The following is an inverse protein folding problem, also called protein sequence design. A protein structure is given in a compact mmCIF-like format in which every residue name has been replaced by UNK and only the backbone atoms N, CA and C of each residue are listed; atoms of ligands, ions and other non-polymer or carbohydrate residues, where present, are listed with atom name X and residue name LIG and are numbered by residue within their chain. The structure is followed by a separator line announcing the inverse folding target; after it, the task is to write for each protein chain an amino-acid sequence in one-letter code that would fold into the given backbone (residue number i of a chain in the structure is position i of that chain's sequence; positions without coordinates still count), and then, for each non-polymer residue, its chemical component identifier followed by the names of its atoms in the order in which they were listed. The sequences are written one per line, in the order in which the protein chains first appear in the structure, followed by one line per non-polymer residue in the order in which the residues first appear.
data_IF_383478279998
#
_entry.id   IF_383478279998
#
_cell.length_a   1.000
_cell.length_b   1.000
_cell.length_c   1.000
_cell.angle_alpha   90.00
_cell.angle_beta   90.00
_cell.angle_gamma   90.00
#
_symmetry.space_group_name_H-M   'P 1'
#
loop_
_entity.id
_entity.type
_entity.pdbx_description
1 polymer ?
#
# COMPACT_ATOMS: atom_id res chain seq x y z
N UNK A 1 -8.09 25.34 0.08
CA UNK A 1 -7.15 24.80 1.31
C UNK A 1 -8.24 24.21 1.84
N UNK A 2 -8.30 22.66 1.68
CA UNK A 2 -9.80 22.26 3.09
C UNK A 2 -9.39 22.56 4.43
N UNK A 3 -7.95 22.30 4.90
CA UNK A 3 -7.17 22.51 6.07
C UNK A 3 -7.58 23.80 6.42
N UNK A 4 -7.16 24.82 5.57
CA UNK A 4 -7.50 26.52 6.00
C UNK A 4 -8.55 27.01 6.12
N UNK A 5 -9.78 26.83 5.45
CA UNK A 5 -11.06 26.32 5.61
C UNK A 5 -11.75 26.58 6.38
N UNK A 6 -11.01 25.22 7.05
CA UNK A 6 -11.95 24.81 8.40
C UNK A 6 -10.63 24.29 8.98
N UNK A 7 -10.55 25.07 10.14
CA UNK A 7 -8.79 24.55 11.00
C UNK A 7 -9.48 23.42 12.42
N UNK A 8 -10.66 23.32 12.82
CA UNK A 8 -10.66 22.29 12.90
C UNK A 8 -10.77 21.15 12.90
N UNK A 9 -11.53 20.57 11.49
CA UNK A 9 -11.00 19.52 10.57
C UNK A 9 -10.04 18.53 10.78
N UNK A 10 -10.08 17.39 10.97
CA UNK A 10 -8.56 16.67 11.32
C UNK A 10 -8.99 15.61 9.98
N UNK A 11 -7.55 15.78 9.55
CA UNK A 11 -7.33 14.94 7.98
C UNK A 11 -6.11 14.40 8.17
N UNK A 12 -6.13 13.27 8.57
CA UNK A 12 -4.89 11.72 7.50
C UNK A 12 -5.03 11.03 6.93
N UNK A 13 -4.08 11.28 5.94
CA UNK A 13 -4.26 10.23 4.94
C UNK A 13 -2.46 9.32 4.59
N UNK A 14 -3.04 8.00 4.86
CA UNK A 14 -2.28 6.85 4.29
C UNK A 14 -2.46 7.01 2.76
N UNK A 15 -1.19 7.55 2.61
CA UNK A 15 -0.96 7.79 1.05
C UNK A 15 -1.03 6.38 0.30
N UNK A 16 -0.03 5.56 0.71
CA UNK A 16 -0.31 4.28 -0.12
C UNK A 16 -0.18 3.14 0.72
N UNK A 17 -1.00 2.19 0.86
CA UNK A 17 -1.17 1.21 1.37
C UNK A 17 -0.56 -0.08 1.56
N UNK A 18 0.22 -0.25 0.23
CA UNK A 18 1.03 -1.25 -0.35
C UNK A 18 2.39 -0.87 0.28
N UNK A 19 3.10 0.51 -0.09
CA UNK A 19 4.12 0.58 0.86
C UNK A 19 4.12 0.93 2.16
N UNK A 20 3.01 1.11 2.88
CA UNK A 20 2.56 0.57 4.03
C UNK A 20 2.90 -0.85 4.47
N UNK A 21 2.40 -1.67 3.80
CA UNK A 21 2.60 -2.83 4.15
C UNK A 21 3.93 -3.63 3.93
N UNK A 22 4.58 -3.48 2.71
CA UNK A 22 6.14 -3.61 2.74
C UNK A 22 6.76 -3.51 4.32
N UNK A 23 6.67 -2.15 4.95
CA UNK A 23 7.34 -1.53 6.22
C UNK A 23 7.18 -2.27 7.27
N UNK A 24 5.77 -3.01 7.16
CA UNK A 24 4.65 -3.69 8.43
C UNK A 24 5.17 -5.29 8.31
N UNK A 25 5.10 -5.83 7.19
CA UNK A 25 5.49 -7.38 7.02
C UNK A 25 6.66 -7.63 7.35
N UNK A 26 7.13 -8.99 6.95
CA UNK A 26 8.46 -9.17 7.43
C UNK A 26 9.22 -9.17 6.00
N UNK A 27 10.36 -8.84 6.47
CA UNK A 27 11.12 -8.78 5.13
C UNK A 27 11.16 -10.23 4.38
N UNK A 28 11.32 -10.21 2.97
CA UNK A 28 11.09 -11.16 2.06
C UNK A 28 10.05 -11.74 2.33
N UNK A 29 8.97 -10.99 2.69
CA UNK A 29 7.25 -11.58 2.65
C UNK A 29 6.84 -11.75 0.59
N UNK A 30 7.61 -10.89 0.26
CA UNK A 30 7.16 -10.61 -1.53
C UNK A 30 8.74 -11.21 -2.22
N UNK A 31 7.96 -12.02 -2.97
CA UNK A 31 9.26 -13.13 -3.68
C UNK A 31 9.22 -11.58 -4.96
N UNK A 32 8.82 -11.22 -5.78
CA UNK A 32 8.99 -9.80 -6.71
C UNK A 32 9.12 -8.64 -5.98
N UNK A 33 10.19 -7.77 -6.27
CA UNK A 33 9.90 -6.30 -6.06
C UNK A 33 9.54 -5.92 -4.95
N UNK A 34 9.45 -6.82 -3.71
CA UNK A 34 9.10 -5.97 -2.54
C UNK A 34 7.01 -5.94 -2.26
N UNK A 35 6.53 -6.75 -3.41
CA UNK A 35 4.99 -6.62 -4.02
C UNK A 35 4.78 -5.41 -4.23
N UNK A 36 5.72 -4.43 -4.27
CA UNK A 36 5.40 -3.07 -5.08
C UNK A 36 5.01 -3.51 -7.11
N UNK A 37 4.76 -2.60 -7.51
CA UNK A 37 4.14 -2.43 -9.08
C UNK A 37 2.85 -2.56 -9.27
N UNK A 38 1.80 -2.03 -10.10
CA UNK A 38 0.70 -1.75 -10.36
C UNK A 38 0.15 -3.82 -11.23
N UNK A 39 -0.85 -4.49 -10.57
CA UNK A 39 -1.38 -5.56 -11.10
C UNK A 39 -0.19 -6.62 -10.33
N UNK A 40 0.95 -6.21 -9.49
CA UNK A 40 1.65 -6.81 -8.93
C UNK A 40 1.63 -7.78 -7.64
N UNK A 41 2.55 -8.59 -7.41
CA UNK A 41 2.59 -10.06 -6.26
C UNK A 41 1.40 -9.34 -4.67
N UNK A 42 1.64 -8.09 -4.49
CA UNK A 42 1.33 -8.12 -3.16
C UNK A 42 -0.49 -7.07 -3.61
N UNK A 43 -0.74 -6.67 -4.95
CA UNK A 43 -2.32 -6.11 -5.05
C UNK A 43 -2.71 -7.68 -5.14
N UNK A 44 -2.58 -8.27 -5.78
CA UNK A 44 -3.06 -10.14 -6.43
C UNK A 44 -3.08 -11.04 -5.08
N UNK A 45 -2.33 -10.80 -4.34
CA UNK A 45 -2.39 -11.64 -2.91
C UNK A 45 -3.53 -10.47 -2.18
N UNK A 46 -3.50 -9.45 -2.13
CA UNK A 46 -5.14 -9.24 -1.72
C UNK A 46 -6.16 -9.32 -2.03
N UNK A 47 -6.37 -9.05 -3.30
CA UNK A 47 -7.78 -9.27 -3.92
C UNK A 47 -7.43 -10.90 -3.84
N UNK A 48 -6.99 -11.78 -3.68
CA UNK A 48 -7.07 -13.64 -3.36
C UNK A 48 -7.56 -13.56 -1.67
N UNK A 49 -7.24 -12.67 -1.21
CA UNK A 49 -7.92 -12.86 0.10
C UNK A 49 -9.41 -12.04 0.18
N UNK A 50 -9.78 -11.23 -0.88
CA UNK A 50 -11.48 -10.19 -0.22
C UNK A 50 -12.17 -11.08 -1.29
N UNK A 51 -11.69 -11.22 -2.88
CA UNK A 51 -12.21 -11.38 -3.76
C UNK A 51 -11.51 -12.84 -4.81
N UNK A 52 -11.40 -13.79 -4.35
CA UNK A 52 -10.58 -14.82 -4.79
C UNK A 52 -11.82 -15.18 -6.36
N UNK A 53 -12.91 -15.12 -6.27
CA UNK A 53 -13.52 -15.14 -7.26
C UNK A 53 -13.50 -14.77 -8.71
N UNK A 54 -13.01 -13.26 -7.73
CA UNK A 54 -12.56 -12.10 -9.10
C UNK A 54 -11.10 -12.55 -9.76
N UNK A 55 -10.23 -13.21 -9.62
CA UNK A 55 -8.67 -13.37 -9.55
C UNK A 55 -8.53 -14.68 -10.25
N UNK A 56 -8.69 -14.66 -12.15
CA UNK A 56 -8.38 -16.03 -12.39
C UNK A 56 -6.31 -16.20 -12.04
N UNK A 57 -6.14 -16.89 -11.47
CA UNK A 57 -4.64 -17.04 -11.69
C UNK A 57 -3.66 -17.39 -12.90
N UNK A 58 -4.89 -18.54 -13.79
CA UNK A 58 -3.94 -19.30 -14.80
C UNK A 58 -3.87 -18.07 -15.86
N UNK A 59 -4.39 -16.97 -15.42
CA UNK A 59 -3.95 -15.85 -16.87
C UNK A 59 -2.92 -14.73 -15.82
N UNK A 60 -2.73 -14.80 -14.46
CA UNK A 60 -1.36 -14.24 -13.93
C UNK A 60 0.25 -13.76 -14.99
N UNK A 61 -0.05 -12.53 -15.32
CA UNK A 61 0.88 -12.35 -16.31
C UNK A 61 1.20 -10.94 -16.06
N UNK A 62 2.76 -10.45 -15.90
CA UNK A 62 2.90 -9.00 -15.90
C UNK A 62 4.45 -8.63 -15.71
N UNK A 63 4.91 -7.46 -15.72
CA UNK A 63 6.05 -7.29 -16.08
C UNK A 63 6.58 -6.53 -14.56
N UNK A 64 8.21 -6.57 -14.08
CA UNK A 64 8.71 -5.47 -13.67
C UNK A 64 9.42 -4.68 -14.46
N UNK A 65 9.64 -3.20 -13.97
CA UNK A 65 10.51 -2.41 -14.65
C UNK A 65 12.01 -2.62 -14.09
N UNK A 66 13.12 -2.80 -15.05
CA UNK A 66 14.51 -2.73 -14.78
C UNK A 66 15.05 -1.56 -14.50
N UNK A 67 16.50 -1.59 -13.64
CA UNK A 67 17.05 -1.00 -13.71
C UNK A 67 16.41 0.95 -12.96
N UNK A 68 15.58 0.66 -12.36
CA UNK A 68 15.10 2.22 -11.91
C UNK A 68 16.40 2.51 -11.40
N UNK A 69 16.50 4.06 -11.65
CA UNK A 69 17.16 4.31 -10.29
C UNK A 69 16.66 5.10 -8.74
N UNK A 70 17.48 4.58 -7.99
CA UNK A 70 17.35 4.26 -6.38
C UNK A 70 16.55 5.64 -6.13
N UNK A 71 17.06 7.12 -6.19
CA UNK A 71 16.51 8.03 -5.83
C UNK A 71 16.12 9.07 -6.76
N UNK A 72 16.02 8.56 -7.33
CA UNK A 72 14.40 9.11 -8.96
C UNK A 72 13.59 8.64 -9.30
N UNK A 73 12.52 9.37 -9.63
CA UNK A 73 11.12 8.67 -9.99
C UNK A 73 10.96 9.12 -12.08
N UNK A 74 10.82 7.77 -12.79
CA UNK A 74 10.27 8.03 -13.74
C UNK A 74 9.32 7.89 -14.20
N UNK A 75 8.60 8.79 -14.85
CA UNK A 75 7.51 8.95 -15.04
C UNK A 75 7.40 8.61 -16.26
N UNK A 76 6.69 7.31 -16.64
CA UNK A 76 6.50 6.06 -17.72
C UNK A 76 4.90 6.23 -18.13
N UNK A 77 4.85 5.72 -19.78
CA UNK A 77 3.77 5.31 -20.01
C UNK A 77 3.50 3.55 -19.55
N UNK A 78 2.21 3.16 -19.52
CA UNK A 78 2.25 1.31 -19.77
C UNK A 78 2.74 1.55 -20.88
N UNK A 79 2.63 2.20 -22.00
CA UNK A 79 3.02 1.29 -23.45
C UNK A 79 4.51 0.91 -23.78
N UNK A 80 5.56 1.48 -22.41
CA UNK A 80 6.68 1.52 -22.22
C UNK A 80 6.95 0.55 -21.79
N UNK A 81 6.51 0.08 -20.88
CA UNK A 81 6.44 -1.48 -20.05
C UNK A 81 5.46 -2.36 -20.12
N UNK A 82 4.71 -2.13 -20.74
CA UNK A 82 3.72 -3.70 -20.76
C UNK A 82 2.29 -3.58 -21.80
N UNK A 83 2.17 -5.09 -22.59
CA UNK A 83 0.93 -4.62 -22.87
C UNK A 83 -0.24 -5.57 -22.68
N UNK A 84 0.15 -5.98 -20.85
CA UNK A 84 -1.13 -6.43 -20.63
C UNK A 84 -1.68 -5.49 -19.12
N UNK A 85 -1.51 -4.00 -19.44
CA UNK A 85 -1.53 -3.23 -17.66
C UNK A 85 -1.16 -3.52 -16.47
N UNK A 86 -0.11 -4.70 -16.51
CA UNK A 86 0.52 -4.94 -15.29
C UNK A 86 1.95 -4.38 -15.52
N UNK A 87 2.22 -3.97 -14.18
CA UNK A 87 3.95 -3.36 -14.18
C UNK A 87 4.15 -4.09 -12.75
N UNK A 88 4.01 -4.96 -12.39
CA UNK A 88 4.56 -5.79 -11.50
C UNK A 88 4.20 -7.29 -11.56
N UNK A 89 4.70 -8.01 -10.90
CA UNK A 89 4.71 -9.57 -12.00
C UNK A 89 3.68 -10.14 -10.42
N UNK A 90 2.58 -10.66 -10.92
CA UNK A 90 1.29 -10.95 -9.96
C UNK A 90 1.63 -12.63 -10.04
N UNK A 91 2.19 -13.33 -10.34
CA UNK A 91 2.40 -14.89 -10.76
C UNK A 91 2.70 -15.79 -9.50
N UNK A 92 3.89 -14.46 -8.11
CA UNK A 92 3.80 -15.15 -6.98
C UNK A 92 2.67 -14.56 -6.20
N UNK A 93 1.44 -14.33 -6.66
CA UNK A 93 0.64 -13.23 -5.60
C UNK A 93 0.01 -14.85 -4.67
N UNK A 94 -0.15 -15.22 -3.31
CA UNK A 94 -1.08 -15.87 -2.78
C UNK A 94 -1.94 -15.16 -1.82
N UNK A 95 -2.90 -16.28 -1.20
CA UNK A 95 -3.67 -15.77 -0.37
C UNK A 95 -3.24 -15.63 1.00
N UNK A 96 -2.27 -16.57 1.25
CA UNK A 96 -1.57 -16.56 2.21
C UNK A 96 -0.75 -15.32 2.87
N UNK A 97 0.06 -14.80 1.52
CA UNK A 97 1.02 -13.60 2.00
C UNK A 97 -0.35 -12.21 1.82
N UNK A 98 -1.60 -12.47 1.21
CA UNK A 98 -2.73 -11.72 1.77
C UNK A 98 -3.14 -11.08 2.71
N UNK A 99 -3.13 -12.41 3.50
CA UNK A 99 -3.67 -12.44 4.63
C UNK A 99 -3.04 -11.84 5.99
N UNK A 100 -1.71 -11.78 4.99
CA UNK A 100 -0.73 -11.27 6.70
C UNK A 100 -0.52 -9.74 6.06
N UNK A 101 -0.97 -9.41 4.79
CA UNK A 101 -0.84 -7.95 4.54
C UNK A 101 -2.14 -7.06 5.10
N UNK A 102 -3.39 -8.05 4.85
CA UNK A 102 -4.71 -7.46 5.52
C UNK A 102 -4.33 -7.23 7.44
N UNK A 103 -3.95 -8.32 7.94
CA UNK A 103 -3.80 -8.19 9.20
C UNK A 103 -3.42 -7.07 9.39
N UNK A 104 -1.97 -6.88 9.23
CA UNK A 104 -0.62 -5.93 9.44
C UNK A 104 -1.53 -4.46 8.94
N UNK A 105 -2.03 -4.24 8.11
CA UNK A 105 -2.43 -2.69 7.37
C UNK A 105 -3.92 -2.79 8.38
N UNK A 106 -5.10 -3.38 8.20
CA UNK A 106 -5.89 -3.11 9.11
C UNK A 106 -5.89 -2.66 10.79
N UNK A 107 -4.47 -4.04 11.52
CA UNK A 107 -3.87 -2.98 12.67
C UNK A 107 -3.26 -2.05 12.53
N UNK A 108 -2.54 -1.55 11.72
CA UNK A 108 -1.78 -0.33 11.75
C UNK A 108 -2.94 1.11 11.34
N UNK A 109 -4.58 0.84 10.81
CA UNK A 109 -5.46 1.66 11.36
C UNK A 109 -5.78 1.65 12.54
N UNK A 110 -6.27 0.49 12.77
CA UNK A 110 -7.27 0.54 14.31
C UNK A 110 -6.11 1.37 15.32
N UNK A 111 -4.87 0.90 15.52
CA UNK A 111 -3.94 1.20 16.09
C UNK A 111 -4.05 3.01 16.02
N UNK A 112 -3.60 3.41 14.89
CA UNK A 112 -3.73 5.04 14.15
C UNK A 112 -5.27 5.29 15.24
N UNK A 113 -6.20 4.88 14.73
CA UNK A 113 -7.52 5.72 15.04
C UNK A 113 -7.38 5.81 16.85
N UNK A 114 -7.13 4.47 17.75
CA UNK A 114 -7.08 4.09 18.67
C UNK A 114 -6.23 5.24 19.31
N UNK A 115 -4.92 5.69 18.83
CA UNK A 115 -4.13 6.22 19.28
C UNK A 115 -4.42 7.45 19.52
N UNK A 116 -5.07 8.04 17.99
CA UNK A 116 -5.80 9.26 18.32
C UNK A 116 -6.74 10.14 19.01
N UNK A 117 -7.68 9.15 19.35
CA UNK A 117 -8.92 9.20 19.97
C UNK A 117 -8.60 8.97 21.50
N UNK A 118 -7.06 8.57 21.93
CA UNK A 118 -7.11 8.68 23.23
C UNK A 118 -6.18 9.56 23.43
N UNK A 119 -5.88 10.57 22.36
CA UNK A 119 -5.02 11.66 22.68
C UNK A 119 -6.23 12.76 22.28
N UNK A 120 -7.78 12.64 21.88
CA UNK A 120 -8.27 13.38 21.86
C UNK A 120 -8.23 14.08 20.60
N UNK A 121 -7.61 13.87 19.25
CA UNK A 121 -7.10 14.25 18.55
C UNK A 121 -5.67 15.93 18.62
N UNK A 122 -5.46 15.54 19.89
CA UNK A 122 -4.78 16.74 20.33
C UNK A 122 -3.22 16.01 20.18
N UNK A 123 -2.52 16.45 19.08
CA UNK A 123 -1.70 15.79 18.17
C UNK A 123 -0.47 17.06 17.94
N UNK A 124 -0.81 18.87 18.70
CA UNK A 124 -0.18 19.68 18.23
C UNK A 124 0.55 19.96 19.71
N UNK A 125 1.27 20.95 19.32
CA UNK A 125 1.57 21.83 20.52
C UNK A 125 1.00 21.86 21.94
N UNK A 126 0.61 21.76 22.92
CA UNK A 126 0.22 21.83 23.81
C UNK A 126 1.04 23.51 24.73
N UNK A 127 0.26 24.32 24.23
CA UNK A 127 0.60 25.95 24.72
C UNK A 127 1.01 25.66 26.51
N UNK A 128 2.16 26.31 26.77
CA UNK A 128 2.06 25.84 28.18
C UNK A 128 1.25 27.11 28.47
N UNK A 129 0.16 26.86 29.37
CA UNK A 129 -0.72 28.34 30.06
C UNK A 129 -0.29 29.37 30.23
N UNK A 130 0.18 30.20 30.23
CA UNK A 130 0.30 31.38 30.50
C UNK A 130 -0.17 31.67 31.63
#
# INVERSE_FOLDING_TARGET
NMKVLYPEVKIAVQNAWWVTAEKLLPPGTFEVWNGLGHAGEGETSMVLVLHPELVEMKYAKGRVPKDLPENMEIKWLFSELTSNGATGDPTRGTEKKGKMMKEVLVKSVVDFIKKMDAVDWKYELLKDSK
#
